data_IF_256919071879
#
_entry.id   IF_256919071879
#
_cell.length_a   1.000
_cell.length_b   1.000
_cell.length_c   1.000
_cell.angle_alpha   90.00
_cell.angle_beta   90.00
_cell.angle_gamma   90.00
#
_symmetry.space_group_name_H-M   'P 1'
#
loop_
_entity.id
_entity.type
_entity.pdbx_description
1 polymer ?
#
# COMPACT_ATOMS: atom_id res chain seq x y z
N UNK A 1 -2.07 -11.18 10.19
CA UNK A 1 -1.99 -10.11 9.34
C UNK A 1 -0.89 -10.51 8.36
N UNK A 2 -1.31 -10.20 7.05
CA UNK A 2 -0.97 -10.64 5.66
C UNK A 2 0.46 -10.06 5.84
N UNK A 3 1.40 -10.20 5.56
CA UNK A 3 2.69 -9.63 5.76
C UNK A 3 2.93 -8.49 4.78
N UNK A 4 3.40 -7.18 5.33
CA UNK A 4 3.54 -6.28 4.50
C UNK A 4 4.08 -6.22 2.90
N UNK A 5 5.06 -7.48 2.68
CA UNK A 5 5.92 -8.10 1.97
C UNK A 5 4.98 -8.39 0.48
N UNK A 6 3.67 -9.03 0.72
CA UNK A 6 3.20 -9.25 -0.38
C UNK A 6 3.02 -7.56 -1.57
N UNK A 7 2.68 -6.41 -0.98
CA UNK A 7 2.35 -5.24 -0.92
C UNK A 7 3.25 -5.04 -2.35
N UNK A 8 2.77 -4.38 -2.99
CA UNK A 8 3.82 -3.88 -4.38
C UNK A 8 3.26 -2.13 -4.48
N UNK A 9 3.68 -1.54 -4.63
CA UNK A 9 3.42 0.18 -4.28
C UNK A 9 4.73 0.67 -6.31
N UNK A 10 3.33 1.01 -7.12
CA UNK A 10 4.09 0.94 -8.61
C UNK A 10 3.81 2.51 -8.22
N UNK A 11 5.09 3.83 -8.96
CA UNK A 11 4.85 4.95 -9.36
C UNK A 11 5.15 5.05 -10.37
N UNK A 12 4.84 6.34 -11.22
CA UNK A 12 4.55 6.43 -12.43
C UNK A 12 4.79 5.75 -13.51
N UNK A 13 3.52 5.31 -12.78
CA UNK A 13 2.65 4.57 -14.35
C UNK A 13 1.19 4.77 -14.67
N UNK A 14 0.92 5.10 -16.22
CA UNK A 14 -0.06 5.53 -16.61
C UNK A 14 -1.40 5.09 -16.17
N UNK A 15 -1.20 3.92 -16.89
CA UNK A 15 -1.92 2.54 -17.09
C UNK A 15 -1.65 1.38 -16.15
N UNK A 16 -2.87 1.18 -15.38
CA UNK A 16 -2.45 -0.39 -15.05
C UNK A 16 -2.39 -1.95 -15.61
N UNK A 17 -2.64 -1.35 -16.96
CA UNK A 17 -2.63 -2.21 -17.98
C UNK A 17 -0.61 -2.41 -18.18
N UNK A 18 -0.46 -1.56 -18.48
CA UNK A 18 0.97 -1.35 -18.39
C UNK A 18 2.16 -2.16 -17.37
N UNK A 19 1.05 -2.55 -16.54
CA UNK A 19 2.17 -3.35 -15.67
C UNK A 19 2.14 -4.86 -15.64
N UNK A 20 3.59 -5.35 -16.06
CA UNK A 20 3.90 -6.82 -16.12
C UNK A 20 4.62 -7.54 -15.25
N UNK A 21 5.05 -9.08 -15.44
CA UNK A 21 5.50 -9.30 -14.32
C UNK A 21 7.09 -9.10 -13.97
N UNK A 22 7.90 -8.26 -14.28
CA UNK A 22 9.12 -7.51 -14.73
C UNK A 22 8.93 -6.18 -14.52
N UNK A 23 7.97 -5.32 -14.27
CA UNK A 23 7.82 -4.17 -13.75
C UNK A 23 8.08 -3.86 -12.17
N UNK A 24 9.38 -2.62 -12.09
CA UNK A 24 9.64 -2.50 -11.51
C UNK A 24 8.83 -2.16 -10.03
N UNK A 25 8.85 -2.36 -8.86
CA UNK A 25 7.89 -2.21 -7.72
C UNK A 25 8.75 -1.66 -6.18
N UNK A 26 8.45 -0.78 -5.69
CA UNK A 26 8.68 -0.68 -4.03
C UNK A 26 8.36 -1.81 -2.95
N UNK A 27 8.77 -2.42 -2.49
CA UNK A 27 8.36 -3.27 -1.64
C UNK A 27 8.18 -2.80 -0.11
N UNK A 28 6.65 -2.98 0.64
CA UNK A 28 6.58 -2.26 1.33
C UNK A 28 6.74 -3.11 3.10
N UNK A 29 8.01 -2.56 3.35
CA UNK A 29 8.61 -2.90 4.38
C UNK A 29 8.13 -2.52 5.92
N UNK A 30 7.30 -1.31 6.21
CA UNK A 30 6.20 -1.58 7.34
C UNK A 30 5.20 -0.46 6.97
N UNK A 31 4.30 -0.72 7.57
CA UNK A 31 2.97 -0.29 7.45
C UNK A 31 2.35 0.68 8.57
N UNK A 32 2.82 1.70 9.14
CA UNK A 32 1.98 2.37 10.41
C UNK A 32 0.94 2.98 10.20
N UNK A 33 0.06 2.20 10.78
CA UNK A 33 -1.69 3.09 11.11
C UNK A 33 -1.62 3.71 12.03
N UNK A 34 -2.76 4.90 11.91
CA UNK A 34 -3.03 5.32 13.30
C UNK A 34 -3.50 4.86 14.09
N UNK A 35 -2.57 5.36 15.60
CA UNK A 35 -3.21 4.30 16.55
C UNK A 35 -5.17 4.59 17.20
N UNK A 36 -5.37 5.61 16.53
CA UNK A 36 -6.86 5.59 17.28
C UNK A 36 -7.73 5.20 15.66
N UNK A 37 -6.97 4.75 14.69
CA UNK A 37 -8.12 4.19 13.72
C UNK A 37 -8.79 3.16 14.15
N UNK A 38 -10.39 3.51 13.69
CA UNK A 38 -10.98 2.68 14.14
C UNK A 38 -11.49 2.00 12.36
N UNK A 39 -12.26 0.28 12.12
CA UNK A 39 -12.68 0.27 11.44
C UNK A 39 -14.21 0.48 11.39
N UNK A 40 -14.73 0.82 10.19
CA UNK A 40 -16.29 1.72 9.99
C UNK A 40 -16.70 2.91 11.00
N UNK A 41 -15.76 3.60 11.36
CA UNK A 41 -15.66 5.32 11.94
C UNK A 41 -15.12 5.92 10.77
N UNK A 42 -15.01 7.24 11.54
CA UNK A 42 -15.05 8.55 10.77
C UNK A 42 -13.91 8.92 11.28
N UNK A 43 -12.75 9.28 10.69
CA UNK A 43 -11.39 9.73 11.15
C UNK A 43 -10.26 8.90 11.35
N UNK A 44 -8.63 9.87 11.60
CA UNK A 44 -7.65 8.87 11.67
C UNK A 44 -7.53 7.76 10.54
N UNK A 45 -8.13 8.26 9.15
CA UNK A 45 -8.27 6.81 8.00
C UNK A 45 -6.70 7.77 7.82
N UNK A 46 -5.60 7.20 8.13
CA UNK A 46 -4.26 7.72 7.28
C UNK A 46 -3.14 6.41 7.98
N UNK A 47 -2.21 5.90 6.72
CA UNK A 47 -1.33 5.17 7.49
C UNK A 47 0.00 5.45 6.24
N UNK A 48 0.76 5.57 7.03
CA UNK A 48 2.89 5.46 6.22
C UNK A 48 2.69 4.00 6.00
#
# INVERSE_FOLDING_TARGET
>A
VESPKVLRVYSSILNQSEIKEDTSFFGVQEIIIHDQYEKAESGYDIAL
#
